data_IF_880083959804
#
_entry.id   IF_880083959804
#
_cell.length_a   1.000
_cell.length_b   1.000
_cell.length_c   1.000
_cell.angle_alpha   90.00
_cell.angle_beta   90.00
_cell.angle_gamma   90.00
#
_symmetry.space_group_name_H-M   'P 1'
#
loop_
_entity.id
_entity.type
_entity.pdbx_description
1 polymer ?
#
# COMPACT_ATOMS: atom_id res chain seq x y z
N UNK A 1 32.39 -30.62 1.17
CA UNK A 1 31.80 -30.56 0.09
C UNK A 1 30.44 -29.39 0.08
N UNK A 2 30.63 -28.42 0.02
CA UNK A 2 29.59 -27.35 -0.13
C UNK A 2 28.76 -27.57 -1.29
N UNK A 3 27.29 -27.57 -1.01
CA UNK A 3 26.59 -27.57 -1.71
C UNK A 3 25.54 -26.23 -0.95
N UNK A 4 25.67 -24.73 -1.86
CA UNK A 4 25.50 -23.44 -1.07
C UNK A 4 24.30 -22.97 -1.45
N UNK A 5 22.91 -22.74 -0.70
CA UNK A 5 21.88 -22.51 -0.52
C UNK A 5 22.74 -20.32 -1.03
N UNK A 6 22.20 -20.20 -2.21
CA UNK A 6 22.70 -18.89 -2.25
C UNK A 6 21.19 -18.07 -2.91
N UNK A 7 20.32 -17.97 -2.97
CA UNK A 7 19.57 -17.24 -3.31
C UNK A 7 18.45 -16.68 -2.28
N UNK A 8 18.24 -15.18 -2.38
CA UNK A 8 17.14 -14.82 -1.51
C UNK A 8 16.49 -14.79 -0.31
N UNK A 9 17.11 -14.63 0.77
CA UNK A 9 17.07 -14.07 2.08
C UNK A 9 16.54 -12.61 1.73
N UNK A 10 14.72 -12.22 1.87
CA UNK A 10 14.82 -11.40 2.92
C UNK A 10 15.32 -9.73 2.63
N UNK A 11 14.59 -9.51 1.65
CA UNK A 11 14.55 -7.71 1.58
C UNK A 11 13.01 -7.21 1.21
N UNK A 12 12.04 -7.89 1.44
CA UNK A 12 10.47 -7.71 1.38
C UNK A 12 9.84 -7.66 2.51
N UNK A 13 10.25 -6.62 4.00
CA UNK A 13 9.98 -6.80 5.04
C UNK A 13 10.50 -5.49 5.33
N UNK A 14 10.36 -4.58 4.88
CA UNK A 14 10.29 -2.82 6.09
C UNK A 14 9.13 -2.47 5.13
N UNK A 15 7.90 -1.82 6.04
CA UNK A 15 7.10 -1.00 5.38
C UNK A 15 5.43 -1.64 5.10
N UNK A 16 5.21 -2.79 5.46
CA UNK A 16 3.52 -2.17 5.60
C UNK A 16 2.52 -3.10 7.15
N UNK A 17 3.82 -2.92 8.20
CA UNK A 17 3.15 -3.43 9.40
C UNK A 17 3.57 -2.58 10.49
N UNK A 18 3.19 -0.97 10.80
CA UNK A 18 3.40 -0.54 11.74
C UNK A 18 2.13 0.47 11.60
N UNK A 19 0.76 0.40 11.66
CA UNK A 19 -0.33 1.37 12.00
C UNK A 19 -1.45 0.33 12.78
N UNK A 20 -1.29 -0.28 13.62
CA UNK A 20 -1.92 -0.50 14.85
C UNK A 20 -1.69 0.48 16.17
N UNK A 21 -1.98 1.57 16.33
CA UNK A 21 -2.22 2.69 17.57
C UNK A 21 -1.65 3.24 18.12
N UNK A 22 -1.38 4.88 17.56
CA UNK A 22 -1.73 5.89 18.68
C UNK A 22 -2.47 6.75 18.15
N UNK A 23 -3.82 6.99 18.95
CA UNK A 23 -5.02 8.37 18.58
C UNK A 23 -4.04 9.33 19.27
N UNK A 24 -4.75 10.35 19.01
CA UNK A 24 -4.77 11.79 19.25
C UNK A 24 -4.53 12.76 18.09
N UNK A 25 -5.08 13.86 17.55
CA UNK A 25 -5.97 14.76 17.70
C UNK A 25 -6.52 14.98 16.65
N UNK A 26 -8.06 15.12 16.86
CA UNK A 26 -8.89 15.24 16.16
C UNK A 26 -8.67 17.21 15.43
N UNK A 27 -8.08 16.80 13.78
CA UNK A 27 -8.73 17.76 13.12
C UNK A 27 -10.34 17.76 12.42
N UNK A 28 -11.49 18.36 12.97
CA UNK A 28 -12.25 18.71 12.29
C UNK A 28 -12.65 18.38 10.89
N UNK A 29 -12.85 17.66 10.55
CA UNK A 29 -13.82 18.00 8.96
C UNK A 29 -14.84 17.76 9.68
N UNK A 30 -16.10 18.77 9.17
CA UNK A 30 -17.63 18.53 9.37
C UNK A 30 -18.02 17.88 8.49
N UNK A 31 -17.81 16.52 8.79
CA UNK A 31 -19.11 15.56 8.11
C UNK A 31 -20.51 15.77 9.31
N UNK A 32 -21.44 16.62 9.36
CA UNK A 32 -21.96 16.44 10.20
C UNK A 32 -22.82 14.63 9.49
N UNK A 33 -22.64 14.06 10.62
CA UNK A 33 -24.09 12.79 10.28
C UNK A 33 -25.11 13.49 10.75
N UNK A 34 -25.68 13.70 9.51
CA UNK A 34 -27.61 14.07 9.76
C UNK A 34 -27.89 12.93 9.00
N UNK A 35 -28.72 12.00 9.92
CA UNK A 35 -29.91 10.86 9.68
C UNK A 35 -30.08 11.25 8.07
N UNK A 36 -30.15 9.83 7.07
CA UNK A 36 -30.55 9.78 5.92
C UNK A 36 -30.86 8.48 5.97
N UNK A 37 -31.82 8.26 6.75
CA UNK A 37 -33.05 7.13 6.41
C UNK A 37 -34.28 8.01 6.35
N UNK A 38 -34.43 9.50 5.83
CA UNK A 38 -35.70 9.54 4.90
C UNK A 38 -34.83 10.67 3.40
N UNK A 39 -35.14 9.74 2.75
CA UNK A 39 -34.97 10.11 1.52
C UNK A 39 -34.68 8.65 0.39
N UNK A 40 -35.90 8.48 0.40
CA UNK A 40 -36.48 7.21 -0.17
C UNK A 40 -37.33 8.15 -1.47
N UNK A 41 -37.17 9.04 -1.96
CA UNK A 41 -37.98 10.02 -2.64
C UNK A 41 -36.98 11.15 -3.45
N UNK A 42 -36.07 10.46 -4.47
CA UNK A 42 -36.79 10.89 -5.61
C UNK A 42 -36.51 10.57 -6.97
N UNK A 43 -36.88 10.37 -8.11
CA UNK A 43 -36.45 9.26 -9.15
C UNK A 43 -35.36 10.36 -10.37
N UNK A 44 -34.47 9.90 -10.71
CA UNK A 44 -33.23 10.05 -11.31
C UNK A 44 -32.37 11.14 -10.76
N UNK A 45 -31.19 11.13 -11.32
CA UNK A 45 -29.75 11.37 -11.68
C UNK A 45 -28.42 11.68 -10.83
N UNK A 46 -28.64 11.44 -9.09
CA UNK A 46 -27.81 11.46 -8.44
C UNK A 46 -26.47 10.18 -8.75
N UNK A 47 -26.09 10.05 -8.99
CA UNK A 47 -24.84 9.01 -9.03
C UNK A 47 -24.69 8.12 -7.98
N UNK A 48 -24.82 6.81 -7.80
CA UNK A 48 -24.41 5.80 -7.12
C UNK A 48 -23.55 6.31 -6.41
N UNK A 49 -23.65 6.28 -4.50
CA UNK A 49 -22.58 7.09 -3.65
C UNK A 49 -21.37 5.81 -3.74
N UNK A 50 -22.28 4.39 -3.47
CA UNK A 50 -21.08 3.39 -3.62
C UNK A 50 -19.87 3.32 -4.48
N UNK A 51 -20.98 3.41 -5.96
CA UNK A 51 -19.83 3.35 -7.46
C UNK A 51 -19.10 4.28 -7.22
N UNK A 52 -19.08 5.66 -6.62
CA UNK A 52 -18.26 7.12 -6.58
C UNK A 52 -16.95 6.67 -5.38
N UNK A 53 -17.79 6.44 -4.63
CA UNK A 53 -16.22 6.02 -3.40
C UNK A 53 -15.50 4.74 -3.83
N UNK A 54 -15.81 4.18 -4.43
CA UNK A 54 -15.09 2.92 -5.39
C UNK A 54 -14.39 3.29 -5.99
N UNK A 55 -14.77 4.63 -7.62
CA UNK A 55 -14.16 5.06 -8.36
C UNK A 55 -12.85 5.97 -7.71
N UNK A 56 -13.55 6.40 -6.78
CA UNK A 56 -12.43 7.38 -5.70
C UNK A 56 -11.27 6.54 -5.44
N UNK A 57 -11.44 5.28 -4.76
CA UNK A 57 -10.15 4.47 -4.02
C UNK A 57 -9.69 3.86 -5.13
N UNK A 58 -10.28 3.37 -6.44
CA UNK A 58 -9.76 2.77 -7.34
C UNK A 58 -8.83 3.93 -7.77
N UNK A 59 -9.09 5.60 -8.23
CA UNK A 59 -7.90 6.32 -8.56
C UNK A 59 -7.21 6.32 -8.17
N UNK A 60 -7.11 5.85 -6.48
CA UNK A 60 -6.00 6.48 -5.92
C UNK A 60 -5.10 5.30 -5.89
N UNK A 61 -5.26 4.10 -5.32
CA UNK A 61 -4.83 2.78 -5.47
C UNK A 61 -4.03 2.89 -7.20
N UNK A 62 -4.65 3.00 -8.03
CA UNK A 62 -3.60 2.94 -9.10
C UNK A 62 -2.54 4.08 -9.59
N UNK A 63 -3.07 5.09 -8.67
CA UNK A 63 -1.95 6.58 -8.36
C UNK A 63 -0.46 5.43 -7.05
N UNK A 64 -1.06 4.95 -5.93
CA UNK A 64 -0.54 4.61 -5.43
C UNK A 64 0.29 3.32 -6.22
N UNK A 65 0.04 2.50 -7.27
CA UNK A 65 0.91 1.35 -7.49
C UNK A 65 1.86 1.92 -8.88
N UNK A 66 1.43 3.23 -9.17
CA UNK A 66 2.17 4.02 -10.16
C UNK A 66 3.94 4.36 -8.94
N UNK A 67 3.21 4.89 -8.33
CA UNK A 67 4.51 5.24 -7.10
C UNK A 67 5.22 4.97 -6.47
N UNK A 68 4.23 3.42 -6.49
CA UNK A 68 5.58 2.26 -5.82
C UNK A 68 6.12 1.43 -6.87
N UNK A 69 5.83 1.23 -8.25
CA UNK A 69 6.86 1.03 -9.40
C UNK A 69 7.74 2.33 -9.43
N UNK A 70 7.77 3.37 -9.25
CA UNK A 70 9.24 4.59 -9.13
C UNK A 70 9.64 4.30 -7.89
N UNK A 71 9.52 4.10 -6.71
CA UNK A 71 10.14 3.85 -5.61
C UNK A 71 10.81 3.00 -5.80
N UNK A 72 10.63 1.63 -6.56
CA UNK A 72 11.22 0.40 -6.70
C UNK A 72 12.51 0.36 -7.77
N UNK A 73 12.14 1.45 -8.52
CA UNK A 73 13.25 2.37 -9.42
C UNK A 73 13.84 3.02 -8.71
N UNK A 74 13.72 3.98 -8.02
CA UNK A 74 14.69 4.86 -6.80
C UNK A 74 15.42 4.41 -6.08
N UNK A 75 14.84 3.09 -5.52
CA UNK A 75 15.57 2.23 -4.47
C UNK A 75 16.72 1.67 -5.32
N UNK A 76 16.58 1.09 -6.91
CA UNK A 76 17.66 0.47 -7.32
C UNK A 76 18.70 0.89 -7.74
N UNK A 77 18.22 2.68 -8.42
CA UNK A 77 19.12 3.56 -8.70
C UNK A 77 19.93 3.75 -7.49
N UNK A 78 19.47 3.72 -5.96
CA UNK A 78 20.26 4.45 -5.02
C UNK A 78 21.20 3.42 -3.84
N UNK A 79 20.56 2.14 -4.24
CA UNK A 79 21.49 0.57 -3.86
C UNK A 79 22.69 0.31 -5.19
N UNK A 80 22.64 1.20 -6.74
CA UNK A 80 23.98 1.03 -7.38
C UNK A 80 24.74 2.31 -7.43
N UNK A 81 24.74 3.43 -7.28
CA UNK A 81 25.16 4.51 -7.02
C UNK A 81 25.63 4.69 -5.69
N UNK A 82 24.59 4.54 -4.65
CA UNK A 82 25.05 4.92 -3.00
C UNK A 82 25.73 3.37 -2.30
N UNK A 83 25.38 2.19 -2.82
CA UNK A 83 25.53 1.00 -1.98
C UNK A 83 24.13 0.57 -1.06
N UNK A 84 24.67 -0.08 -0.18
CA UNK A 84 24.12 -0.88 1.10
C UNK A 84 25.10 -0.52 2.19
N UNK A 85 24.79 0.08 3.90
CA UNK A 85 25.36 0.18 4.59
C UNK A 85 26.27 -0.74 4.83
N UNK A 86 27.49 -0.49 4.93
CA UNK A 86 28.47 -1.37 5.57
C UNK A 86 29.56 -1.02 5.95
N UNK A 87 30.11 -1.03 7.33
CA UNK A 87 31.63 -0.63 7.96
C UNK A 87 31.75 -2.11 8.56
N UNK A 88 32.97 -2.28 8.44
CA UNK A 88 34.04 -3.27 8.78
C UNK A 88 34.71 -2.73 10.47
N UNK A 89 34.76 -3.64 11.17
CA UNK A 89 34.79 -3.65 13.23
C UNK A 89 35.74 -4.81 13.17
N UNK A 90 36.94 -4.57 13.60
CA UNK A 90 37.58 -5.26 14.13
C UNK A 90 37.02 -5.48 16.06
N UNK A 91 36.88 -6.99 16.29
CA UNK A 91 35.89 -7.46 17.95
C UNK A 91 37.47 -7.63 18.54
N UNK A 92 37.07 -7.56 19.87
CA UNK A 92 37.90 -7.74 20.69
C UNK A 92 38.65 -8.60 21.20
N UNK A 93 38.08 -9.65 20.15
CA UNK A 93 38.80 -10.97 20.15
C UNK A 93 40.11 -11.22 18.48
N UNK A 94 39.65 -10.31 18.21
CA UNK A 94 40.68 -9.52 17.00
C UNK A 94 40.38 -9.64 15.39
N UNK A 95 39.26 -10.60 15.48
CA UNK A 95 38.27 -10.91 14.22
C UNK A 95 38.07 -9.74 13.63
N UNK A 96 37.70 -9.60 12.53
CA UNK A 96 37.91 -8.55 11.41
C UNK A 96 36.19 -9.23 11.03
N UNK A 97 34.98 -8.29 11.31
CA UNK A 97 32.95 -8.46 10.75
C UNK A 97 33.28 -6.88 10.39
N UNK A 98 32.29 -7.17 8.77
CA UNK A 98 31.39 -6.77 8.36
C UNK A 98 30.33 -6.42 8.83
N UNK A 99 29.94 -5.30 9.46
CA UNK A 99 28.46 -5.06 9.91
C UNK A 99 27.70 -4.09 9.01
N UNK A 100 26.46 -4.90 8.55
CA UNK A 100 25.27 -4.34 7.68
C UNK A 100 24.44 -3.18 8.59
N UNK A 101 24.23 -2.92 9.55
CA UNK A 101 23.26 -2.16 10.34
C UNK A 101 24.22 -1.83 11.68
N UNK A 102 23.47 -0.70 12.26
CA UNK A 102 23.84 0.07 13.41
C UNK A 102 23.20 -1.48 14.63
N UNK A 103 22.16 -1.69 14.65
CA UNK A 103 21.70 -2.40 15.18
C UNK A 103 22.98 -3.99 15.37
N UNK A 104 23.64 -3.74 14.22
CA UNK A 104 24.72 -5.29 14.46
C UNK A 104 25.69 -4.58 14.89
N UNK A 105 25.91 -3.44 14.80
CA UNK A 105 27.26 -2.65 15.41
C UNK A 105 26.91 -2.39 17.22
N UNK A 106 25.85 -2.19 17.45
CA UNK A 106 25.37 -1.79 18.69
C UNK A 106 25.57 -3.69 19.40
N UNK A 107 25.16 -4.64 18.91
CA UNK A 107 25.06 -6.23 19.49
C UNK A 107 26.89 -6.33 19.57
N UNK A 108 27.61 -5.92 18.71
CA UNK A 108 29.06 -6.46 18.45
C UNK A 108 30.13 -5.30 19.24
N UNK A 109 29.03 -4.31 20.37
CA UNK A 109 30.01 -3.63 21.36
C UNK A 109 30.29 -4.23 22.16
N UNK A 110 32.03 -3.78 22.64
CA UNK A 110 32.44 -3.91 23.74
C UNK A 110 33.47 -2.82 24.16
N UNK A 111 33.51 -2.84 25.51
CA UNK A 111 34.50 -1.64 26.00
C UNK A 111 36.21 -1.75 25.53
N UNK A 112 36.65 -3.15 24.94
CA UNK A 112 37.87 -3.08 24.65
C UNK A 112 37.75 -2.52 22.83
N UNK A 113 36.63 -2.37 21.71
CA UNK A 113 36.34 -1.94 20.90
C UNK A 113 36.23 -0.61 20.37
N UNK A 114 35.96 -0.06 21.72
CA UNK A 114 34.89 1.68 21.53
C UNK A 114 35.80 2.25 20.49
N UNK A 115 36.91 2.54 20.36
CA UNK A 115 37.51 2.74 19.13
C UNK A 115 37.46 2.35 17.64
N UNK A 116 37.29 1.58 17.73
CA UNK A 116 36.58 0.82 16.39
C UNK A 116 35.43 0.79 16.03
N UNK A 117 34.36 0.58 17.22
CA UNK A 117 33.10 1.23 16.98
C UNK A 117 32.42 2.56 17.07
N UNK A 118 33.22 3.39 16.92
CA UNK A 118 33.11 5.12 17.05
C UNK A 118 33.70 5.13 15.60
N UNK A 119 34.72 4.25 14.86
CA UNK A 119 35.14 4.64 13.55
C UNK A 119 34.13 4.10 12.65
N UNK A 120 33.33 2.98 12.82
CA UNK A 120 32.26 2.16 12.45
C UNK A 120 30.99 2.75 12.45
N UNK A 121 30.83 3.74 13.37
CA UNK A 121 29.35 4.46 13.44
C UNK A 121 29.93 5.70 12.25
N UNK A 122 30.92 6.27 12.82
CA UNK A 122 31.18 7.45 11.71
C UNK A 122 31.04 7.08 9.93
N UNK A 123 31.35 5.83 9.94
CA UNK A 123 31.30 4.69 8.43
C UNK A 123 29.73 4.85 8.15
N UNK A 124 29.26 4.40 9.21
CA UNK A 124 27.38 4.45 8.82
C UNK A 124 27.06 5.80 9.05
N UNK A 125 27.27 7.08 9.54
CA UNK A 125 26.64 8.08 9.26
C UNK A 125 27.33 8.80 7.85
N UNK A 126 28.42 8.53 7.38
CA UNK A 126 29.04 9.23 6.24
C UNK A 126 28.42 8.28 5.03
N UNK A 127 27.43 6.98 5.44
CA UNK A 127 26.93 6.53 4.36
C UNK A 127 25.81 6.80 4.18
N UNK A 128 24.99 6.97 5.26
CA UNK A 128 23.71 7.71 5.44
C UNK A 128 23.87 9.27 5.06
N UNK A 129 24.94 10.15 5.17
CA UNK A 129 25.14 11.81 4.42
C UNK A 129 25.29 11.01 2.90
N UNK A 130 25.95 10.41 2.38
CA UNK A 130 25.77 10.37 0.92
C UNK A 130 24.18 9.53 0.13
N UNK A 131 23.83 9.15 0.98
CA UNK A 131 22.31 8.27 0.53
C UNK A 131 21.35 9.33 0.58
N UNK A 132 21.45 10.28 2.37
CA UNK A 132 20.35 11.64 1.82
C UNK A 132 20.26 12.87 0.98
N UNK A 133 21.64 12.99 0.41
CA UNK A 133 22.37 13.47 -0.93
C UNK A 133 21.61 12.84 -2.30
N UNK A 134 22.02 11.74 -2.27
CA UNK A 134 21.24 11.63 -3.17
C UNK A 134 20.04 11.58 -3.68
N UNK A 135 18.98 10.86 -2.43
CA UNK A 135 17.97 10.94 -2.19
C UNK A 135 17.15 12.61 -2.28
N UNK A 136 18.08 13.68 -1.53
CA UNK A 136 17.35 15.07 -1.89
C UNK A 136 17.32 15.48 -3.50
N UNK A 137 18.55 14.75 -4.33
CA UNK A 137 18.36 14.93 -5.99
C UNK A 137 17.52 14.10 -6.82
N UNK A 138 16.97 12.88 -6.65
CA UNK A 138 16.04 11.86 -6.79
C UNK A 138 15.04 11.78 -6.33
N UNK A 139 14.39 12.71 -5.26
CA UNK A 139 13.02 12.35 -4.89
C UNK A 139 12.48 11.10 -3.85
N UNK A 140 13.47 10.10 -3.58
CA UNK A 140 13.00 8.74 -3.15
C UNK A 140 12.18 9.44 -1.88
N UNK A 141 12.41 9.86 -0.39
CA UNK A 141 11.79 9.42 -0.28
C UNK A 141 10.57 11.06 0.16
N UNK A 142 10.48 11.79 -1.08
CA UNK A 142 9.34 12.50 -1.20
C UNK A 142 8.16 11.09 -2.18
N UNK A 143 8.63 10.60 -2.79
CA UNK A 143 7.83 9.43 -3.34
C UNK A 143 7.52 8.46 -2.12
N UNK A 144 8.10 8.04 -1.42
CA UNK A 144 8.08 7.60 -0.33
C UNK A 144 6.63 8.43 0.86
N UNK A 145 6.92 9.46 0.82
CA UNK A 145 6.08 10.00 1.48
C UNK A 145 3.99 9.87 0.91
N UNK A 146 4.46 10.64 -0.46
CA UNK A 146 3.28 10.29 -1.58
C UNK A 146 2.59 9.21 -1.26
N UNK A 147 3.18 7.90 -1.06
CA UNK A 147 2.84 6.54 -1.05
C UNK A 147 1.98 6.74 0.43
N UNK A 148 2.93 6.91 1.73
CA UNK A 148 2.04 6.77 2.84
C UNK A 148 0.64 8.00 2.93
N UNK A 149 0.56 9.10 2.03
CA UNK A 149 -0.51 9.94 1.84
C UNK A 149 -1.64 9.15 1.02
N UNK A 150 -1.25 8.57 0.17
CA UNK A 150 -2.20 8.02 -1.11
C UNK A 150 -2.75 6.92 0.20
N UNK A 151 -1.84 5.52 0.46
CA UNK A 151 -2.11 5.09 1.31
C UNK A 151 -3.69 4.72 3.30
N UNK A 152 -3.12 6.41 3.29
CA UNK A 152 -3.98 6.44 4.17
C UNK A 152 -5.32 7.34 3.34
N UNK A 153 -5.16 7.95 2.32
CA UNK A 153 -6.41 8.23 1.70
C UNK A 153 -7.10 7.05 1.22
N UNK A 154 -6.15 5.71 0.76
CA UNK A 154 -7.07 4.53 0.82
C UNK A 154 -7.75 3.80 1.59
N UNK A 155 -7.23 3.77 2.94
CA UNK A 155 -7.71 3.59 4.09
C UNK A 155 -8.73 4.04 4.65
N UNK A 156 -8.83 5.54 4.33
CA UNK A 156 -10.24 6.08 5.10
C UNK A 156 -11.08 5.97 4.24
N UNK A 157 -11.10 5.78 2.86
CA UNK A 157 -12.20 5.17 2.01
C UNK A 157 -12.64 3.76 2.24
N UNK A 158 -11.93 3.22 2.26
CA UNK A 158 -12.01 1.60 2.55
C UNK A 158 -13.12 1.27 4.04
N UNK A 159 -12.98 2.35 4.96
CA UNK A 159 -13.34 2.28 6.52
C UNK A 159 -14.84 2.92 6.14
N UNK A 160 -14.82 4.18 5.21
CA UNK A 160 -16.30 4.53 4.96
C UNK A 160 -17.39 3.33 3.71
N UNK A 161 -16.72 2.54 3.39
CA UNK A 161 -17.08 1.53 2.57
C UNK A 161 -18.29 0.91 2.64
N UNK A 162 -18.58 0.00 3.67
CA UNK A 162 -19.36 -0.61 4.60
C UNK A 162 -20.77 0.07 4.72
N UNK A 163 -20.64 1.25 5.20
CA UNK A 163 -21.85 1.79 5.38
C UNK A 163 -21.99 3.00 4.76
N UNK A 164 -21.45 2.95 3.28
CA UNK A 164 -22.04 3.54 1.95
C UNK A 164 -22.78 2.81 1.43
N UNK A 165 -24.31 2.60 1.11
CA UNK A 165 -25.39 2.26 0.29
C UNK A 165 -25.49 2.01 -0.90
N UNK A 166 -25.16 1.11 -1.43
CA UNK A 166 -24.84 0.95 -3.05
C UNK A 166 -26.82 0.83 -3.46
N UNK A 167 -27.01 1.61 -3.93
CA UNK A 167 -28.12 2.08 -4.47
C UNK A 167 -28.22 1.25 -6.35
N UNK A 168 -27.71 0.90 -6.68
CA UNK A 168 -27.40 0.38 -8.33
C UNK A 168 -26.33 -1.14 -7.76
N UNK A 169 -26.83 -1.99 -9.17
CA UNK A 169 -25.64 -3.36 -9.38
C UNK A 169 -24.54 -3.05 -8.94
N UNK A 170 -24.60 -1.36 -10.36
CA UNK A 170 -22.61 -1.10 -10.55
C UNK A 170 -22.23 -0.80 -9.08
N UNK A 171 -23.23 -0.16 -8.31
CA UNK A 171 -22.03 -0.05 -6.98
C UNK A 171 -22.27 -1.19 -5.76
N UNK A 172 -23.21 -2.00 -6.42
CA UNK A 172 -22.51 -3.79 -5.48
C UNK A 172 -21.46 -4.29 -6.42
N UNK A 173 -21.08 -4.34 -7.87
CA UNK A 173 -20.22 -4.91 -8.58
C UNK A 173 -19.02 -3.82 -7.59
N UNK A 174 -18.94 -2.75 -8.08
CA UNK A 174 -17.85 -1.86 -7.44
C UNK A 174 -17.39 -2.17 -6.23
N UNK A 175 -18.28 -2.19 -5.01
CA UNK A 175 -17.72 -2.84 -4.06
C UNK A 175 -16.68 -4.10 -3.90
N UNK A 176 -16.86 -5.02 -4.61
CA UNK A 176 -16.78 -6.20 -5.12
C UNK A 176 -15.44 -6.54 -5.55
N UNK A 177 -15.26 -5.24 -6.50
CA UNK A 177 -14.22 -5.18 -7.03
C UNK A 177 -13.21 -4.81 -6.42
N UNK A 178 -13.55 -3.50 -5.40
CA UNK A 178 -12.52 -2.92 -4.30
C UNK A 178 -12.15 -4.34 -3.44
N UNK A 179 -13.18 -5.28 -2.91
CA UNK A 179 -12.98 -5.66 -1.67
C UNK A 179 -11.66 -7.07 -2.56
N UNK A 180 -11.92 -7.70 -3.85
CA UNK A 180 -10.74 -8.13 -4.33
C UNK A 180 -9.44 -7.36 -4.37
N UNK A 181 -9.61 -6.21 -5.50
CA UNK A 181 -8.06 -5.90 -5.08
C UNK A 181 -7.54 -5.47 -3.80
N UNK A 182 -7.99 -5.43 -2.98
CA UNK A 182 -7.23 -4.51 -1.74
C UNK A 182 -7.01 -5.85 -1.06
N UNK A 183 -7.82 -7.17 -0.75
CA UNK A 183 -7.72 -8.32 0.04
C UNK A 183 -6.43 -9.18 -0.46
N UNK A 184 -6.69 -9.38 -1.99
CA UNK A 184 -5.85 -10.30 -2.71
C UNK A 184 -4.18 -9.55 -1.92
N UNK A 185 -3.59 -8.80 -2.15
CA UNK A 185 -2.53 -8.11 -1.90
C UNK A 185 -2.30 -8.77 -0.67
N UNK A 186 -3.05 -8.99 0.39
CA UNK A 186 -2.87 -9.10 1.82
C UNK A 186 -3.08 -10.96 2.38
N UNK A 187 -3.65 -11.66 1.93
CA UNK A 187 -4.68 -12.72 2.10
C UNK A 187 -4.07 -14.00 1.51
N UNK A 188 -3.23 -14.75 1.85
CA UNK A 188 -3.15 -16.37 1.46
C UNK A 188 -4.64 -16.35 0.43
N UNK A 189 -4.17 -17.33 -0.90
CA UNK A 189 -4.99 -17.73 -1.78
C UNK A 189 -6.41 -18.60 -0.97
N UNK A 190 -5.66 -19.43 -0.24
CA UNK A 190 -6.69 -20.43 0.30
C UNK A 190 -7.14 -19.86 1.70
N UNK A 191 -6.66 -18.43 2.02
CA UNK A 191 -7.13 -17.52 3.12
C UNK A 191 -8.59 -17.26 3.82
N UNK A 192 -9.09 -16.64 2.59
CA UNK A 192 -10.13 -16.17 2.33
C UNK A 192 -10.92 -16.53 0.86
N UNK A 193 -12.33 -16.51 0.78
CA UNK A 193 -13.29 -17.40 -0.45
C UNK A 193 -13.28 -16.49 -1.29
N UNK A 194 -11.96 -16.10 -2.20
CA UNK A 194 -11.61 -15.47 -3.33
C UNK A 194 -12.44 -16.24 -4.23
N UNK A 195 -12.29 -17.77 -4.63
CA UNK A 195 -12.86 -18.06 -5.95
C UNK A 195 -14.33 -17.39 -5.72
N UNK A 196 -14.88 -18.10 -4.66
CA UNK A 196 -16.79 -17.89 -4.51
C UNK A 196 -17.13 -16.12 -4.59
N UNK A 197 -16.18 -15.43 -4.42
CA UNK A 197 -16.32 -13.74 -4.64
C UNK A 197 -16.56 -13.35 -6.23
N UNK A 198 -15.20 -13.76 -6.71
CA UNK A 198 -15.29 -14.21 -7.94
C UNK A 198 -16.67 -14.63 -8.68
N UNK A 199 -16.68 -15.77 -8.22
CA UNK A 199 -17.76 -16.26 -9.03
C UNK A 199 -19.46 -15.39 -8.97
N UNK A 200 -19.21 -15.25 -7.50
CA UNK A 200 -20.65 -14.35 -7.67
C UNK A 200 -20.50 -12.85 -8.24
N UNK A 201 -19.48 -12.08 -8.45
CA UNK A 201 -18.86 -11.06 -9.29
C UNK A 201 -19.24 -11.03 -10.55
N UNK A 202 -18.83 -12.33 -11.16
CA UNK A 202 -19.24 -12.99 -12.36
C UNK A 202 -20.85 -13.12 -12.70
N UNK A 203 -21.57 -13.98 -11.78
CA UNK A 203 -22.94 -13.96 -12.16
C UNK A 203 -23.33 -12.39 -12.15
N UNK A 204 -23.47 -11.67 -11.16
CA UNK A 204 -24.19 -10.45 -10.79
C UNK A 204 -23.87 -9.73 -12.57
N UNK A 205 -22.48 -9.46 -13.22
CA UNK A 205 -22.17 -8.75 -14.19
C UNK A 205 -22.90 -9.42 -15.46
N UNK A 206 -22.81 -10.76 -15.23
CA UNK A 206 -23.99 -11.39 -16.47
C UNK A 206 -25.19 -10.84 -16.19
N UNK A 207 -25.88 -10.94 -15.01
CA UNK A 207 -27.37 -10.38 -15.26
C UNK A 207 -27.48 -8.94 -15.49
N UNK A 208 -26.35 -8.01 -15.12
CA UNK A 208 -26.36 -7.07 -15.16
C UNK A 208 -27.05 -6.41 -16.67
N UNK A 209 -25.61 -7.05 -17.15
CA UNK A 209 -25.35 -6.77 -18.43
C UNK A 209 -26.72 -7.48 -19.55
N UNK A 210 -27.35 -8.56 -19.37
CA UNK A 210 -28.71 -9.04 -19.65
C UNK A 210 -29.81 -8.44 -19.15
N UNK A 211 -30.41 -7.44 -18.32
CA UNK A 211 -31.16 -6.75 -18.02
C UNK A 211 -30.92 -4.95 -19.00
N UNK A 212 -29.84 -5.06 -19.14
CA UNK A 212 -29.68 -3.30 -20.04
C UNK A 212 -29.98 -3.72 -21.11
N UNK A 213 -29.87 -4.87 -21.54
CA UNK A 213 -29.65 -4.93 -23.32
C UNK A 213 -31.30 -5.61 -23.30
N UNK A 214 -32.46 -5.33 -22.35
CA UNK A 214 -33.72 -5.79 -22.70
C UNK A 214 -34.22 -4.57 -22.29
N UNK A 215 -33.97 -3.77 -22.00
CA UNK A 215 -34.59 -2.14 -21.95
C UNK A 215 -34.31 -1.62 -23.09
N UNK A 216 -33.38 -1.83 -23.43
CA UNK A 216 -33.16 -0.75 -24.70
C UNK A 216 -33.97 -1.46 -25.72
N UNK A 217 -34.27 -3.06 -25.95
CA UNK A 217 -34.97 -3.28 -27.18
C UNK A 217 -36.37 -2.81 -26.59
N UNK A 218 -37.00 -2.91 -25.54
CA UNK A 218 -38.55 -2.28 -25.17
C UNK A 218 -38.63 -1.20 -25.98
N UNK A 219 -37.88 0.22 -25.82
CA UNK A 219 -37.56 1.38 -26.06
C UNK A 219 -37.45 1.57 -27.35
N UNK A 220 -36.87 0.90 -28.29
CA UNK A 220 -36.94 1.12 -29.58
C UNK A 220 -38.29 0.58 -30.51
N UNK A 221 -39.09 -0.52 -29.83
CA UNK A 221 -40.03 -1.00 -29.98
C UNK A 221 -41.46 0.04 -29.74
N UNK A 222 -41.34 1.05 -28.87
CA UNK A 222 -42.40 1.99 -28.54
C UNK A 222 -42.36 3.22 -29.67
N UNK A 223 -41.63 3.07 -30.23
CA UNK A 223 -41.32 4.09 -31.28
C UNK A 223 -41.53 4.22 -32.31
N UNK A 224 -41.80 2.85 -32.77
CA UNK A 224 -41.65 2.50 -34.37
C UNK A 224 -43.64 2.31 -34.77
#
# INVERSE_FOLDING_TARGET
MADSDSSMSSFFVTRRRLLAGTATAAAAWPFQVKSRAAELTDGSNAADPALRLCGDWQKIHDETLALCHEQQQLETHLARTVGFPCAEVRLADGTNVTLHSIESLNDAYSPENEVEWGRALADFAAHQARWDAADAEIGYSRTDELIRQSETAESALLEDLPQTVATSIEGILAKLEVILRDGEHWEHPDDFPWPHIRSVLDDLARHHKYRSGDDRRIDRVIDS
#
